data_IF_455016504708
#
_entry.id   IF_455016504708
#
_cell.length_a   1.000
_cell.length_b   1.000
_cell.length_c   1.000
_cell.angle_alpha   90.00
_cell.angle_beta   90.00
_cell.angle_gamma   90.00
#
_symmetry.space_group_name_H-M   'P 1'
#
loop_
_entity.id
_entity.type
_entity.pdbx_description
1 polymer ?
#
# COMPACT_ATOMS: atom_id res chain seq x y z
N UNK A 1 -2.72 9.98 12.88
CA UNK A 1 -1.93 8.94 12.18
C UNK A 1 -2.48 10.17 10.63
N UNK A 2 -1.72 8.45 9.55
CA UNK A 2 -2.07 8.98 8.39
C UNK A 2 -2.10 7.84 7.54
N UNK A 3 -2.82 7.80 6.71
CA UNK A 3 -2.81 6.65 5.68
C UNK A 3 -2.49 7.08 4.19
N UNK A 4 -1.79 6.09 3.59
CA UNK A 4 -1.75 6.32 2.69
C UNK A 4 -2.60 5.26 1.59
N UNK A 5 -3.19 5.81 0.49
CA UNK A 5 -4.24 5.16 0.25
C UNK A 5 -3.52 4.92 -1.12
N UNK A 6 -3.53 3.20 -1.64
CA UNK A 6 -3.02 2.96 -2.91
C UNK A 6 -4.40 2.18 -3.84
N UNK A 7 -4.35 2.55 -5.01
CA UNK A 7 -5.47 1.95 -5.85
C UNK A 7 -4.91 1.45 -7.00
N UNK A 8 -4.81 -0.15 -7.33
CA UNK A 8 -3.76 -1.03 -8.17
C UNK A 8 -4.69 -1.42 -9.18
N UNK A 9 -4.15 -1.97 -10.19
CA UNK A 9 -4.83 -2.78 -11.30
C UNK A 9 -3.70 -4.17 -11.35
N UNK A 10 -4.58 -5.33 -11.35
CA UNK A 10 -3.35 -6.44 -11.38
C UNK A 10 -3.49 -7.06 -12.93
N UNK A 11 -2.17 -6.94 -13.09
CA UNK A 11 -2.09 -8.05 -14.31
C UNK A 11 -2.04 -9.29 -14.30
N UNK A 12 -1.42 -9.82 -13.02
CA UNK A 12 -1.37 -11.13 -12.69
C UNK A 12 -2.17 -11.49 -11.50
N UNK A 13 -3.16 -11.70 -11.05
CA UNK A 13 -3.77 -11.67 -9.95
C UNK A 13 -2.88 -12.44 -8.88
N UNK A 14 -2.61 -14.09 -9.16
CA UNK A 14 -1.63 -14.63 -8.86
C UNK A 14 -0.57 -14.39 -8.47
N UNK A 15 0.23 -14.13 -9.49
CA UNK A 15 1.68 -13.48 -9.08
C UNK A 15 1.36 -12.21 -8.17
N UNK A 16 1.04 -11.37 -8.30
CA UNK A 16 0.46 -10.07 -7.01
C UNK A 16 0.41 -10.50 -5.88
N UNK A 17 -0.50 -11.54 -5.87
CA UNK A 17 -0.74 -11.82 -4.33
C UNK A 17 0.57 -12.57 -3.66
N UNK A 18 1.47 -13.40 -4.79
CA UNK A 18 2.44 -13.92 -4.29
C UNK A 18 3.57 -13.13 -3.38
N UNK A 19 3.80 -11.75 -4.20
CA UNK A 19 4.38 -10.48 -4.08
C UNK A 19 4.05 -10.05 -2.71
N UNK A 20 2.92 -10.02 -2.27
CA UNK A 20 2.58 -9.25 -1.07
C UNK A 20 3.74 -10.07 0.21
N UNK A 21 3.60 -11.66 0.00
CA UNK A 21 4.39 -11.99 0.94
C UNK A 21 5.66 -11.77 1.24
N UNK A 22 6.59 -10.92 0.58
CA UNK A 22 7.90 -10.03 0.37
C UNK A 22 7.86 -8.64 0.39
N UNK A 23 6.78 -8.08 0.55
CA UNK A 23 6.19 -6.55 0.39
C UNK A 23 5.50 -6.49 1.88
N UNK A 24 4.73 -7.36 2.18
CA UNK A 24 4.01 -6.77 3.66
C UNK A 24 4.82 -6.59 4.79
N UNK A 25 5.95 -7.97 4.76
CA UNK A 25 7.01 -7.92 6.29
C UNK A 25 7.83 -6.52 6.11
N UNK A 26 8.62 -6.02 4.95
CA UNK A 26 9.07 -4.55 4.87
C UNK A 26 7.85 -3.49 4.74
N UNK A 27 6.88 -3.91 4.79
CA UNK A 27 6.23 -2.44 5.04
C UNK A 27 6.08 -2.08 5.91
N UNK A 28 5.66 -3.29 6.94
CA UNK A 28 5.43 -3.37 8.77
C UNK A 28 6.70 -3.22 9.18
N UNK A 29 7.44 -3.36 8.47
CA UNK A 29 9.10 -2.85 9.49
C UNK A 29 9.42 -1.80 9.48
N UNK A 30 8.32 -0.48 8.20
CA UNK A 30 9.01 1.16 8.89
C UNK A 30 8.35 1.46 9.59
N UNK A 31 9.37 2.88 10.06
CA UNK A 31 9.01 3.31 11.14
C UNK A 31 7.76 4.48 11.40
N UNK A 32 6.99 3.99 12.13
CA UNK A 32 6.08 4.55 12.55
C UNK A 32 4.71 3.77 11.86
N UNK A 33 5.16 3.11 11.08
CA UNK A 33 3.92 1.44 10.84
C UNK A 33 2.68 1.48 11.81
N UNK A 34 1.55 1.35 11.87
CA UNK A 34 0.72 1.44 12.51
C UNK A 34 -0.09 -0.07 12.15
N UNK A 35 -1.12 -0.05 10.85
CA UNK A 35 -1.34 -1.19 10.56
C UNK A 35 -1.75 -0.82 8.82
N UNK A 36 -1.69 -1.88 8.09
CA UNK A 36 -2.00 -2.33 6.94
C UNK A 36 -2.77 -3.18 6.15
N UNK A 37 -3.76 -3.09 5.25
CA UNK A 37 -4.69 -4.09 4.61
C UNK A 37 -4.36 -3.86 3.05
N UNK A 38 -4.48 -5.03 2.30
CA UNK A 38 -4.20 -5.16 1.13
C UNK A 38 -5.58 -5.84 0.55
N UNK A 39 -6.33 -5.12 -0.43
CA UNK A 39 -7.38 -5.62 -0.52
C UNK A 39 -7.59 -6.06 -2.19
N UNK A 40 -8.01 -7.18 -2.28
CA UNK A 40 -8.59 -7.17 -3.96
C UNK A 40 -9.83 -7.10 -3.72
N UNK A 41 -10.60 -6.40 -4.98
CA UNK A 41 -11.71 -5.78 -4.94
C UNK A 41 -11.96 -6.74 -5.97
N UNK A 42 -11.37 -7.44 -6.83
CA UNK A 42 -11.76 -8.37 -7.79
C UNK A 42 -10.57 -8.97 -8.79
N UNK A 43 -10.50 -9.62 -9.31
CA UNK A 43 -9.43 -10.35 -10.13
C UNK A 43 -8.22 -8.91 -10.73
N UNK A 44 -8.80 -8.04 -11.25
CA UNK A 44 -8.04 -6.62 -11.73
C UNK A 44 -7.72 -5.52 -11.42
N UNK A 45 -8.35 -5.78 -9.60
CA UNK A 45 -8.38 -4.52 -9.15
C UNK A 45 -8.03 -4.52 -7.77
N UNK A 46 -7.04 -3.51 -7.22
CA UNK A 46 -7.32 -3.94 -5.70
C UNK A 46 -7.07 -2.24 -5.36
N UNK A 47 -7.12 -2.06 -3.47
CA UNK A 47 -6.88 -1.20 -2.90
C UNK A 47 -5.88 -2.00 -1.48
N UNK A 48 -5.05 -0.92 -1.14
CA UNK A 48 -4.46 -0.85 0.13
C UNK A 48 -4.30 0.44 0.97
N UNK A 49 -4.80 0.22 2.00
CA UNK A 49 -4.50 1.31 2.97
C UNK A 49 -3.58 1.40 4.39
N UNK A 50 -2.75 1.52 3.89
CA UNK A 50 -1.44 1.54 5.14
C UNK A 50 -1.41 2.74 5.96
N UNK A 51 -1.45 2.40 7.09
CA UNK A 51 -1.40 3.62 7.92
C UNK A 51 -0.58 3.74 9.08
N UNK A 52 0.29 5.05 9.18
CA UNK A 52 1.22 5.36 9.96
C UNK A 52 0.84 6.25 11.05
N UNK A 53 1.79 6.21 12.02
CA UNK A 53 1.91 7.32 13.04
C UNK A 53 1.90 8.83 13.11
N UNK A 54 2.89 9.13 11.30
CA UNK A 54 2.95 10.52 10.84
C UNK A 54 2.49 10.76 9.66
N UNK A 55 2.42 11.98 9.10
CA UNK A 55 2.24 12.57 7.80
C UNK A 55 4.03 11.81 6.94
N UNK A 56 4.53 11.92 7.76
CA UNK A 56 6.02 11.94 7.13
C UNK A 56 6.51 10.49 7.22
N UNK A 57 6.27 10.04 7.97
CA UNK A 57 6.17 8.29 7.46
C UNK A 57 5.68 8.10 6.53
N UNK A 58 4.30 8.14 6.02
CA UNK A 58 3.04 8.23 5.15
C UNK A 58 4.07 8.53 3.87
N UNK A 59 4.52 9.90 3.64
CA UNK A 59 4.86 10.25 2.89
C UNK A 59 6.46 9.21 1.80
N UNK A 60 7.09 8.69 2.97
CA UNK A 60 8.12 8.12 2.63
C UNK A 60 8.04 6.39 2.26
N UNK A 61 6.81 5.94 2.26
CA UNK A 61 5.69 4.90 1.58
C UNK A 61 5.31 5.44 0.14
N UNK A 62 4.87 6.49 -0.05
CA UNK A 62 4.85 7.19 -1.27
C UNK A 62 5.82 7.07 -1.92
N UNK A 63 7.22 7.88 -1.79
CA UNK A 63 7.98 7.68 -2.37
C UNK A 63 8.84 5.93 -2.71
N UNK A 64 8.59 5.36 -1.67
CA UNK A 64 8.94 3.82 -2.08
C UNK A 64 8.20 3.44 -3.35
N UNK A 65 7.19 3.75 -3.32
CA UNK A 65 5.96 3.21 -4.31
C UNK A 65 6.69 3.61 -5.62
N UNK A 66 6.65 4.93 -5.92
CA UNK A 66 6.97 5.75 -6.59
C UNK A 66 7.82 5.47 -7.62
N UNK A 67 9.34 5.09 -6.98
CA UNK A 67 10.28 4.50 -6.93
C UNK A 67 9.97 3.23 -7.21
N UNK A 68 9.34 2.58 -6.82
CA UNK A 68 9.06 0.99 -7.56
C UNK A 68 9.22 0.18 -8.48
N UNK A 69 10.39 -0.87 -9.24
CA UNK A 69 9.81 -1.22 -10.00
C UNK A 69 9.11 -1.68 -10.47
N UNK A 70 8.28 -2.06 -11.95
CA UNK A 70 7.10 -2.55 -12.11
C UNK A 70 7.01 -4.08 -12.03
N UNK A 71 6.14 -4.43 -11.76
CA UNK A 71 5.55 -5.72 -10.50
C UNK A 71 4.52 -6.20 -11.77
N UNK A 72 3.59 -7.06 -10.80
CA UNK A 72 2.32 -8.15 -11.58
C UNK A 72 1.22 -6.70 -11.20
N UNK A 73 1.72 -5.48 -10.41
CA UNK A 73 0.17 -4.60 -10.35
C UNK A 73 0.73 -3.31 -11.22
N UNK A 74 0.11 -2.49 -11.20
CA UNK A 74 -0.38 -1.22 -11.95
C UNK A 74 -0.78 -0.28 -11.11
N UNK A 75 0.22 0.78 -10.53
CA UNK A 75 -0.67 1.55 -9.52
C UNK A 75 -1.50 3.04 -10.38
N UNK A 76 -2.69 3.02 -10.17
CA UNK A 76 -3.06 3.64 -10.47
C UNK A 76 -2.89 4.74 -9.80
N UNK A 77 -3.53 4.68 -8.70
CA UNK A 77 -3.16 6.34 -8.11
C UNK A 77 -2.74 6.41 -6.11
N UNK A 78 -1.78 7.20 -5.87
CA UNK A 78 -1.49 7.03 -4.25
C UNK A 78 -2.12 8.22 -3.70
N UNK A 79 -2.46 8.14 -2.60
CA UNK A 79 -3.41 9.34 -2.05
C UNK A 79 -2.74 9.18 -0.31
N UNK A 80 -2.29 10.22 0.05
CA UNK A 80 -2.18 10.44 1.82
C UNK A 80 -3.41 11.33 2.31
N UNK A 81 -3.91 11.09 3.27
CA UNK A 81 -5.08 11.35 4.00
C UNK A 81 -4.61 11.36 5.80
N UNK A 82 -5.42 12.44 6.26
CA UNK A 82 -5.44 11.88 7.90
C UNK A 82 -6.41 11.26 8.27
N UNK A 83 -6.00 9.60 8.53
CA UNK A 83 -7.27 8.95 9.48
C UNK A 83 -8.34 9.85 10.46
N UNK A 84 -9.40 10.05 9.93
CA UNK A 84 -10.68 10.77 10.95
C UNK A 84 -11.13 9.85 12.31
N UNK A 85 -11.37 8.24 11.41
CA UNK A 85 -11.47 7.65 13.04
C UNK A 85 -10.65 6.29 12.34
N UNK A 86 -10.71 5.10 14.05
CA UNK A 86 -10.40 3.80 13.50
C UNK A 86 -10.90 3.38 15.04
N UNK A 87 -11.17 2.01 14.32
CA UNK A 87 -11.75 0.92 15.43
C UNK A 87 -10.95 -0.23 15.77
#
# INVERSE_FOLDING_TARGET
MHAVVINVSFTDFAAAKAELSGLVPRVSGAPGFVAGYWVALSQDKGTSIVVFDSEDSAQMLVGMVEGAPAMSVTVDSVEVGEVMAHA
#
